data_IF_512140416510
#
_entry.id   IF_512140416510
#
_cell.length_a   1.000
_cell.length_b   1.000
_cell.length_c   1.000
_cell.angle_alpha   90.00
_cell.angle_beta   90.00
_cell.angle_gamma   90.00
#
_symmetry.space_group_name_H-M   'P 1'
#
loop_
_entity.id
_entity.type
_entity.pdbx_description
1 polymer ?
#
# COMPACT_ATOMS: atom_id res chain seq x y z
N UNK A 1 -24.27 -0.42 -32.02
CA UNK A 1 -24.37 0.57 -30.53
C UNK A 1 -23.73 -0.52 -29.71
N UNK A 2 -22.70 -0.66 -29.72
CA UNK A 2 -21.63 -1.07 -29.00
C UNK A 2 -21.15 -0.91 -27.61
N UNK A 3 -22.23 -0.76 -26.99
CA UNK A 3 -22.42 -0.08 -25.31
C UNK A 3 -20.84 -1.55 -24.59
N UNK A 4 -20.34 -0.81 -23.91
CA UNK A 4 -19.59 -1.26 -23.13
C UNK A 4 -18.73 -2.64 -22.64
N UNK A 5 -17.77 -3.36 -23.77
CA UNK A 5 -16.59 -3.88 -23.57
C UNK A 5 -15.67 -2.65 -23.45
N UNK A 6 -15.50 -2.10 -22.10
CA UNK A 6 -14.56 -1.14 -22.23
C UNK A 6 -14.18 -1.83 -21.07
N UNK A 7 -13.18 -2.54 -21.35
CA UNK A 7 -11.93 -3.75 -20.24
C UNK A 7 -11.18 -2.71 -20.07
N UNK A 8 -11.52 -1.57 -19.74
CA UNK A 8 -10.20 -1.35 -18.37
C UNK A 8 -10.71 -1.55 -17.45
N UNK A 9 -10.85 -2.76 -16.97
CA UNK A 9 -10.68 -2.90 -15.61
C UNK A 9 -9.18 -3.39 -15.99
N UNK A 10 -8.30 -3.30 -16.61
CA UNK A 10 -6.91 -3.57 -16.48
C UNK A 10 -6.18 -2.88 -15.94
N UNK A 11 -6.91 -1.51 -15.55
CA UNK A 11 -5.94 -0.53 -14.40
C UNK A 11 -5.71 -1.34 -12.95
N UNK A 12 -5.64 -2.83 -13.20
CA UNK A 12 -5.26 -3.81 -12.50
C UNK A 12 -3.96 -4.36 -12.41
N UNK A 13 -3.11 -3.66 -13.51
CA UNK A 13 -2.03 -4.92 -13.92
C UNK A 13 -0.99 -3.84 -13.32
N UNK A 14 -1.02 -2.42 -13.05
CA UNK A 14 0.03 -1.61 -11.82
C UNK A 14 -0.24 -2.44 -10.48
N UNK A 15 -1.13 -3.08 -9.85
CA UNK A 15 -0.73 -2.99 -8.27
C UNK A 15 0.28 -3.71 -7.67
N UNK A 16 0.78 -4.49 -8.70
CA UNK A 16 2.19 -5.05 -7.74
C UNK A 16 3.34 -4.13 -8.30
N UNK A 17 3.25 -2.90 -9.03
CA UNK A 17 4.37 -1.63 -9.16
C UNK A 17 3.96 -0.86 -8.36
N UNK A 18 2.32 -0.64 -7.82
CA UNK A 18 2.32 0.16 -7.07
C UNK A 18 2.86 -0.55 -5.23
N UNK A 19 2.60 -1.24 -5.27
CA UNK A 19 2.67 -2.24 -4.00
C UNK A 19 4.76 -2.15 -4.14
N UNK A 20 5.22 -2.23 -4.92
CA UNK A 20 6.58 -2.17 -4.78
C UNK A 20 7.53 -1.02 -4.90
N UNK A 21 6.78 0.43 -5.05
CA UNK A 21 7.01 1.51 -5.33
C UNK A 21 6.83 1.84 -3.75
N UNK A 22 5.64 1.65 -3.60
CA UNK A 22 5.01 1.95 -1.94
C UNK A 22 6.28 1.34 -1.08
N UNK A 23 6.35 0.03 -0.84
CA UNK A 23 7.70 -0.22 -0.20
C UNK A 23 9.00 0.00 -0.48
N UNK A 24 9.48 0.49 -1.41
CA UNK A 24 10.71 1.62 -1.67
C UNK A 24 10.27 3.00 -1.07
N UNK A 25 9.45 3.45 -0.89
CA UNK A 25 8.81 4.32 -0.25
C UNK A 25 9.00 4.57 1.46
N UNK A 26 8.30 3.58 1.73
CA UNK A 26 8.37 3.13 3.29
C UNK A 26 9.95 3.15 3.69
N UNK A 27 10.51 2.46 3.26
CA UNK A 27 12.20 2.05 3.16
C UNK A 27 12.73 3.55 3.70
N UNK A 28 12.45 4.69 2.62
CA UNK A 28 12.82 6.25 2.43
C UNK A 28 12.31 6.76 3.53
N UNK A 29 11.20 6.75 4.08
CA UNK A 29 10.63 6.90 5.37
C UNK A 29 11.50 6.42 6.37
N UNK A 30 11.89 4.91 6.75
CA UNK A 30 12.63 4.73 7.87
C UNK A 30 14.16 5.41 7.75
N UNK A 31 14.67 5.46 6.69
CA UNK A 31 16.17 5.41 6.28
C UNK A 31 16.01 7.36 6.99
N UNK A 32 14.71 8.19 6.58
CA UNK A 32 14.96 9.19 6.63
C UNK A 32 14.23 9.88 8.68
N UNK A 33 13.98 8.30 9.42
CA UNK A 33 13.42 8.78 11.01
C UNK A 33 14.00 9.19 11.86
N UNK A 34 15.62 9.16 11.33
CA UNK A 34 16.97 9.37 12.12
C UNK A 34 17.21 11.05 12.48
N UNK A 35 16.66 11.15 10.73
CA UNK A 35 17.09 12.87 10.67
C UNK A 35 15.99 12.96 11.66
N UNK A 36 14.82 13.28 11.42
CA UNK A 36 13.60 13.69 12.08
C UNK A 36 14.20 14.21 13.35
N UNK A 37 14.67 12.78 14.12
CA UNK A 37 14.37 12.28 15.16
C UNK A 37 16.05 13.61 16.18
N UNK A 38 16.80 13.81 15.38
CA UNK A 38 17.85 14.70 15.29
C UNK A 38 17.70 16.07 15.52
N UNK A 39 16.47 16.73 14.39
CA UNK A 39 16.16 17.73 14.50
C UNK A 39 15.43 17.90 15.78
N UNK A 40 14.86 17.11 16.16
CA UNK A 40 13.62 17.73 16.97
C UNK A 40 14.39 17.29 18.88
N UNK A 41 15.54 16.78 18.10
CA UNK A 41 16.44 16.58 19.63
C UNK A 41 17.00 18.05 19.73
N UNK A 42 17.68 18.02 18.60
CA UNK A 42 18.45 19.72 18.61
C UNK A 42 17.22 20.77 18.95
N UNK A 43 16.50 20.67 18.56
CA UNK A 43 14.88 21.63 19.61
C UNK A 43 15.13 21.88 20.66
N UNK A 44 14.96 20.51 21.23
CA UNK A 44 14.65 20.35 22.14
C UNK A 44 16.08 20.41 23.44
N UNK A 45 16.92 20.47 22.88
CA UNK A 45 18.46 20.98 23.76
C UNK A 45 18.43 22.94 23.44
N UNK A 46 17.82 23.44 22.40
CA UNK A 46 17.91 24.86 22.71
C UNK A 46 17.09 25.58 23.11
N UNK A 47 15.92 24.64 23.41
CA UNK A 47 14.56 25.20 24.26
C UNK A 47 15.14 25.00 25.80
N UNK A 48 15.44 23.83 26.46
CA UNK A 48 16.42 24.04 27.46
C UNK A 48 17.49 24.60 27.66
N UNK A 49 18.51 25.27 26.84
CA UNK A 49 18.90 26.49 26.62
C UNK A 49 18.66 27.62 27.21
N UNK A 50 17.16 27.64 27.38
CA UNK A 50 16.46 29.22 27.70
C UNK A 50 17.28 29.70 26.10
N UNK A 51 16.99 29.49 25.61
CA UNK A 51 17.36 29.46 23.65
C UNK A 51 16.18 31.40 23.75
N UNK A 52 16.44 32.10 22.97
CA UNK A 52 15.75 33.52 22.86
C UNK A 52 14.49 33.18 21.54
N UNK A 53 14.42 32.14 20.98
CA UNK A 53 13.18 31.80 20.29
C UNK A 53 12.97 30.18 20.65
N UNK A 54 13.13 30.05 22.45
CA UNK A 54 12.42 28.54 22.41
C UNK A 54 10.94 28.61 21.95
N UNK A 55 10.05 29.81 22.24
CA UNK A 55 8.80 29.14 21.95
C UNK A 55 8.60 29.35 20.49
N UNK A 56 9.43 30.03 19.51
CA UNK A 56 9.24 29.35 18.22
C UNK A 56 9.48 28.22 17.44
N UNK A 57 10.90 27.63 18.44
CA UNK A 57 11.47 26.68 18.06
C UNK A 57 10.34 25.44 18.67
N UNK A 58 9.87 25.70 20.16
CA UNK A 58 8.88 24.55 20.28
C UNK A 58 7.97 24.45 19.49
N UNK A 59 7.19 25.41 18.91
CA UNK A 59 6.23 25.21 17.96
C UNK A 59 6.20 24.40 16.89
N UNK A 60 7.80 24.66 16.10
CA UNK A 60 8.57 23.97 15.14
C UNK A 60 8.43 22.97 15.80
N UNK A 61 9.30 21.98 16.71
CA UNK A 61 9.60 20.71 16.53
C UNK A 61 7.99 20.33 16.99
N UNK A 62 6.96 21.05 17.60
CA UNK A 62 5.96 19.93 17.61
C UNK A 62 5.38 20.13 16.22
N UNK A 63 5.37 20.73 15.11
CA UNK A 63 4.47 20.83 13.96
C UNK A 63 4.89 19.61 13.28
N UNK A 64 7.00 19.67 13.12
CA UNK A 64 7.56 19.10 12.26
C UNK A 64 7.43 17.45 13.06
N UNK A 65 7.10 17.02 14.41
CA UNK A 65 6.57 15.53 14.94
C UNK A 65 5.13 15.21 14.24
N UNK A 66 4.36 16.16 14.51
CA UNK A 66 2.95 16.08 14.19
C UNK A 66 2.40 15.83 12.39
N UNK A 67 3.45 16.64 11.73
CA UNK A 67 3.53 16.06 10.31
C UNK A 67 4.12 14.71 9.85
N UNK A 68 4.99 14.55 10.40
CA UNK A 68 5.70 13.25 10.53
C UNK A 68 5.08 12.11 11.20
N UNK A 69 3.95 12.29 12.03
CA UNK A 69 2.98 11.03 12.69
C UNK A 69 2.08 11.14 11.56
N UNK A 70 1.33 11.97 10.82
CA UNK A 70 0.57 11.85 10.14
C UNK A 70 0.99 11.01 8.72
N UNK A 71 2.02 11.51 8.30
CA UNK A 71 2.78 11.09 7.06
C UNK A 71 3.00 9.30 7.34
N UNK A 72 3.53 8.73 8.31
CA UNK A 72 3.36 7.58 9.13
C UNK A 72 2.25 6.86 9.11
N UNK A 73 0.98 7.33 9.62
CA UNK A 73 -0.42 6.84 9.65
C UNK A 73 -0.98 7.12 8.12
N UNK A 74 -0.75 7.88 7.28
CA UNK A 74 -1.16 7.68 5.77
C UNK A 74 -0.57 6.83 5.47
N UNK A 75 1.00 6.39 5.01
CA UNK A 75 1.35 5.33 4.57
C UNK A 75 1.68 4.16 4.67
N UNK A 76 1.04 4.20 6.32
CA UNK A 76 0.18 2.89 6.89
C UNK A 76 -1.25 2.41 6.05
N UNK A 77 -1.98 2.95 5.92
CA UNK A 77 -3.00 3.60 5.38
C UNK A 77 -3.04 2.72 4.22
N UNK A 78 -2.42 3.39 3.08
CA UNK A 78 -1.70 3.39 1.90
C UNK A 78 -1.63 1.48 1.69
N UNK A 79 -0.78 1.18 2.64
CA UNK A 79 -0.10 -0.16 2.51
C UNK A 79 -1.05 -1.07 2.73
N UNK A 80 -1.67 -1.00 3.81
CA UNK A 80 -3.08 -2.04 4.25
C UNK A 80 -3.90 -1.75 3.35
N UNK A 81 -4.23 -0.69 2.80
CA UNK A 81 -5.44 -0.27 1.28
C UNK A 81 -4.72 -1.54 0.19
N UNK A 82 -3.13 -1.37 -0.69
CA UNK A 82 -3.08 -1.71 -1.06
C UNK A 82 -2.85 -3.57 -0.97
N UNK A 83 -2.21 -4.12 0.29
CA UNK A 83 -2.23 -5.60 0.92
C UNK A 83 -3.36 -6.49 0.43
N UNK A 84 -4.74 -5.06 0.85
CA UNK A 84 -6.57 -5.66 0.47
C UNK A 84 -6.85 -6.09 -0.66
N UNK A 85 -6.54 -4.92 -1.40
CA UNK A 85 -6.72 -5.13 -3.17
C UNK A 85 -5.84 -6.21 -3.24
N UNK A 86 -4.43 -6.54 -3.25
CA UNK A 86 -4.09 -7.89 -3.86
C UNK A 86 -4.67 -9.14 -3.14
N UNK A 87 -4.58 -9.36 -1.67
CA UNK A 87 -5.87 -10.30 -1.43
C UNK A 87 -6.75 -10.82 -2.20
N UNK A 88 -7.97 -9.27 -2.71
CA UNK A 88 -9.03 -9.48 -3.60
C UNK A 88 -8.88 -9.76 -4.44
N UNK A 89 -7.62 -9.80 -5.35
CA UNK A 89 -6.92 -9.84 -6.48
C UNK A 89 -6.71 -11.55 -6.70
N UNK A 90 -5.76 -11.86 -5.75
CA UNK A 90 -5.77 -13.21 -5.83
C UNK A 90 -6.85 -14.20 -5.35
N UNK A 91 -8.09 -13.79 -4.66
CA UNK A 91 -8.99 -14.68 -4.37
C UNK A 91 -9.66 -15.16 -5.46
N UNK A 92 -10.14 -13.60 -6.76
CA UNK A 92 -10.50 -13.26 -7.43
C UNK A 92 -10.12 -14.62 -8.41
N UNK A 93 -9.05 -14.43 -8.64
CA UNK A 93 -7.92 -15.32 -9.49
C UNK A 93 -8.82 -17.10 -9.15
N UNK A 94 -8.20 -17.00 -8.05
CA UNK A 94 -8.66 -18.55 -7.35
C UNK A 94 -10.10 -18.91 -7.58
N UNK A 95 -11.03 -17.92 -7.99
CA UNK A 95 -12.31 -18.42 -8.22
C UNK A 95 -12.29 -19.00 -9.93
N UNK A 96 -11.68 -18.06 -10.36
CA UNK A 96 -11.39 -18.38 -11.95
C UNK A 96 -10.97 -19.74 -12.65
N UNK A 97 -9.77 -19.87 -11.62
CA UNK A 97 -9.33 -20.82 -12.00
C UNK A 97 -10.13 -22.24 -11.52
N UNK A 98 -11.15 -22.04 -10.41
CA UNK A 98 -12.03 -23.31 -9.39
C UNK A 98 -13.18 -23.52 -10.66
N UNK A 99 -13.57 -22.06 -11.36
CA UNK A 99 -14.45 -22.58 -12.61
C UNK A 99 -14.16 -22.93 -13.27
N UNK A 100 -12.84 -22.21 -14.34
CA UNK A 100 -12.35 -23.42 -15.55
C UNK A 100 -12.15 -24.99 -15.05
N UNK A 101 -12.01 -24.83 -13.78
CA UNK A 101 -11.74 -26.90 -13.34
C UNK A 101 -13.36 -27.34 -13.68
N UNK A 102 -14.30 -26.54 -13.05
CA UNK A 102 -15.30 -27.23 -13.17
C UNK A 102 -15.85 -27.66 -14.30
N UNK A 103 -15.49 -26.85 -15.11
CA UNK A 103 -16.02 -26.87 -16.60
C UNK A 103 -15.73 -27.88 -17.45
N UNK A 104 -13.92 -27.74 -17.32
CA UNK A 104 -13.55 -28.80 -17.44
C UNK A 104 -13.86 -30.80 -16.91
N UNK A 105 -14.08 -30.61 -15.89
CA UNK A 105 -14.51 -31.57 -15.02
C UNK A 105 -16.18 -32.20 -16.11
N UNK A 106 -16.90 -31.02 -16.04
CA UNK A 106 -18.54 -31.38 -16.49
C UNK A 106 -18.11 -31.93 -18.33
N UNK A 107 -16.81 -31.19 -18.83
CA UNK A 107 -16.86 -31.75 -20.19
C UNK A 107 -16.61 -33.13 -20.24
N UNK A 108 -15.23 -33.36 -19.41
CA UNK A 108 -14.86 -34.68 -19.27
C UNK A 108 -16.13 -35.32 -18.84
N UNK A 109 -17.21 -34.93 -18.10
CA UNK A 109 -18.33 -36.18 -17.63
C UNK A 109 -19.14 -36.64 -18.65
N UNK A 110 -19.31 -35.28 -19.42
CA UNK A 110 -20.18 -34.92 -20.81
C UNK A 110 -19.74 -36.02 -22.01
N UNK A 111 -18.25 -36.01 -22.15
CA UNK A 111 -17.94 -37.04 -22.95
C UNK A 111 -17.66 -38.44 -22.95
N UNK A 112 -19.26 -39.09 -23.58
CA UNK A 112 -19.40 -40.27 -24.05
C UNK A 112 -18.12 -41.57 -24.92
N UNK A 113 -17.07 -41.05 -24.11
CA UNK A 113 -16.20 -41.73 -24.83
C UNK A 113 -15.75 -42.89 -23.84
N UNK A 114 -16.72 -43.92 -24.06
CA UNK A 114 -16.96 -45.02 -23.31
C UNK A 114 -16.09 -46.21 -24.09
N UNK A 115 -14.82 -45.80 -23.76
CA UNK A 115 -13.75 -46.89 -24.67
C UNK A 115 -14.19 -48.49 -25.71
N UNK A 116 -14.09 -48.60 -26.83
CA UNK A 116 -14.07 -49.92 -26.93
C UNK A 116 -12.40 -50.14 -28.03
#
# INVERSE_FOLDING_TARGET
>A
MQIATDTNYRELSNLQSKIQKHAAFESELAANKKRIDDVAATGEDLIEAEHYASQEIARHVEDLENLWRDLMSAAKLRRDRLQEAYQARVYLRGLDDFTAWLDEVESQLLSEDHGK
#
